data_IF_737827383133
#
_entry.id   IF_737827383133
#
_cell.length_a   1.000
_cell.length_b   1.000
_cell.length_c   1.000
_cell.angle_alpha   90.00
_cell.angle_beta   90.00
_cell.angle_gamma   90.00
#
_symmetry.space_group_name_H-M   'P 1'
#
loop_
_entity.id
_entity.type
_entity.pdbx_description
1 polymer ?
#
# COMPACT_ATOMS: atom_id res chain seq x y z
N UNK A 1 9.72 -22.56 23.74
CA UNK A 1 9.68 -21.94 22.42
C UNK A 1 9.53 -20.86 22.06
N UNK A 2 10.86 -19.70 21.82
CA UNK A 2 10.90 -18.97 21.38
C UNK A 2 10.19 -18.86 20.49
N UNK A 3 9.60 -17.33 19.89
CA UNK A 3 8.96 -17.23 18.63
C UNK A 3 10.45 -16.52 18.17
N UNK A 4 9.74 -17.04 16.48
CA UNK A 4 11.53 -16.67 15.61
C UNK A 4 11.07 -14.93 15.93
N UNK A 5 11.97 -14.58 16.33
CA UNK A 5 12.39 -12.56 16.79
C UNK A 5 12.33 -12.52 15.60
N UNK A 6 12.01 -11.17 14.95
CA UNK A 6 12.29 -10.50 13.69
C UNK A 6 12.45 -10.85 12.32
N UNK A 7 11.33 -11.44 11.69
CA UNK A 7 11.46 -11.37 10.20
C UNK A 7 11.42 -9.81 9.64
N UNK A 8 12.82 -9.88 8.85
CA UNK A 8 13.00 -8.76 8.40
C UNK A 8 12.65 -8.25 6.83
N UNK A 9 11.85 -7.31 6.64
CA UNK A 9 11.94 -7.08 5.50
C UNK A 9 12.93 -7.28 4.15
N UNK A 10 12.72 -7.95 3.38
CA UNK A 10 13.73 -8.59 2.35
C UNK A 10 13.71 -7.19 1.45
N UNK A 11 14.99 -6.72 1.23
CA UNK A 11 14.99 -5.39 0.69
C UNK A 11 15.01 -5.21 -0.58
N UNK A 12 14.74 -6.44 -1.36
CA UNK A 12 14.18 -7.25 -3.05
C UNK A 12 12.85 -6.97 -2.26
N UNK A 13 12.08 -6.10 -3.52
CA UNK A 13 10.67 -6.41 -3.79
C UNK A 13 10.49 -7.34 -4.37
N UNK A 14 10.61 -8.23 -5.37
CA UNK A 14 10.60 -9.66 -5.66
C UNK A 14 10.13 -10.41 -4.67
N UNK A 15 11.27 -10.46 -3.54
CA UNK A 15 11.18 -11.69 -2.73
C UNK A 15 9.33 -11.29 -1.80
N UNK A 16 9.28 -10.13 -1.57
CA UNK A 16 7.98 -9.87 -1.27
C UNK A 16 7.06 -10.02 -2.13
N UNK A 17 6.95 -10.11 -2.82
CA UNK A 17 5.71 -10.97 -4.10
C UNK A 17 5.51 -12.04 -4.18
N UNK A 18 6.88 -12.72 -4.14
CA UNK A 18 6.63 -14.18 -4.71
C UNK A 18 6.04 -15.07 -4.12
N UNK A 19 5.01 -15.64 -5.17
CA UNK A 19 4.00 -16.99 -4.87
C UNK A 19 4.77 -17.93 -5.82
N UNK A 20 4.31 -19.33 -4.87
CA UNK A 20 4.57 -20.69 -5.18
C UNK A 20 3.29 -21.15 -6.12
N UNK A 21 2.91 -21.50 -7.06
CA UNK A 21 2.24 -22.33 -7.45
C UNK A 21 2.16 -23.59 -6.97
N UNK A 22 0.95 -24.23 -6.33
CA UNK A 22 0.79 -25.45 -5.69
C UNK A 22 0.19 -26.31 -6.41
N UNK A 23 -1.28 -25.69 -6.84
CA UNK A 23 -2.05 -26.58 -8.07
C UNK A 23 -2.44 -25.51 -8.92
N UNK A 24 -3.20 -25.95 -10.09
CA UNK A 24 -4.21 -25.03 -10.93
C UNK A 24 -4.94 -23.98 -10.49
N UNK A 25 -5.02 -22.66 -10.55
CA UNK A 25 -5.20 -21.80 -9.85
C UNK A 25 -5.11 -21.85 -7.86
N UNK A 26 -4.25 -21.92 -7.95
CA UNK A 26 -4.07 -22.45 -6.30
C UNK A 26 -2.74 -21.74 -5.90
N UNK A 27 -2.20 -21.41 -5.39
CA UNK A 27 -0.91 -20.43 -4.84
C UNK A 27 -0.65 -20.60 -3.14
N UNK A 28 0.47 -19.92 -3.25
CA UNK A 28 1.13 -20.42 -1.66
C UNK A 28 2.20 -19.00 -1.64
N UNK A 29 1.84 -18.04 -0.69
CA UNK A 29 3.08 -17.00 0.12
C UNK A 29 4.41 -17.90 0.29
N UNK A 30 5.52 -16.98 -0.65
CA UNK A 30 6.87 -17.78 0.08
C UNK A 30 7.17 -17.06 1.61
N UNK A 31 7.34 -15.62 1.39
CA UNK A 31 7.44 -14.89 2.31
C UNK A 31 6.79 -13.84 2.95
N UNK A 32 6.26 -13.89 3.86
CA UNK A 32 5.57 -12.54 4.69
C UNK A 32 6.58 -11.73 5.56
N UNK A 33 5.79 -10.33 5.75
CA UNK A 33 6.65 -9.14 6.53
C UNK A 33 5.54 -8.62 7.11
N UNK A 34 5.73 -8.99 8.19
CA UNK A 34 5.09 -8.01 9.39
C UNK A 34 5.67 -7.18 9.99
N UNK A 35 5.05 -5.41 9.84
CA UNK A 35 5.77 -4.80 9.95
C UNK A 35 6.11 -3.92 11.70
N UNK A 36 7.06 -3.54 12.15
CA UNK A 36 7.12 -3.46 13.22
C UNK A 36 5.93 -2.52 14.19
N UNK A 37 6.02 -3.17 14.88
CA UNK A 37 4.05 -2.82 16.01
C UNK A 37 2.92 -2.80 15.29
N UNK A 38 2.84 -3.58 13.85
CA UNK A 38 1.50 -4.09 13.06
C UNK A 38 1.22 -5.07 14.08
N UNK A 39 -0.58 -5.20 13.71
CA UNK A 39 -1.24 -6.87 14.30
C UNK A 39 -1.06 -7.98 13.14
N UNK A 40 -0.60 -7.50 11.79
CA UNK A 40 -0.08 -8.77 10.52
C UNK A 40 0.18 -8.31 9.97
N UNK A 41 0.29 -9.36 8.72
CA UNK A 41 1.51 -9.36 7.37
C UNK A 41 1.17 -7.64 7.00
N UNK A 42 1.80 -6.95 6.13
CA UNK A 42 1.22 -5.72 5.39
C UNK A 42 0.24 -5.66 4.90
N UNK A 43 -0.34 -4.72 4.52
CA UNK A 43 -1.96 -5.18 3.44
C UNK A 43 -1.17 -5.23 1.91
N UNK A 44 -0.25 -4.41 1.50
CA UNK A 44 0.08 -4.42 0.43
C UNK A 44 0.58 -5.62 -0.08
N UNK A 45 1.42 -6.22 0.61
CA UNK A 45 1.98 -7.49 0.27
C UNK A 45 1.15 -8.62 -0.12
N UNK A 46 -0.33 -8.84 0.53
CA UNK A 46 -1.20 -9.15 0.42
C UNK A 46 -2.07 -9.61 -0.33
N UNK A 47 -2.04 -7.97 -0.98
CA UNK A 47 -2.64 -7.54 -2.41
C UNK A 47 -1.80 -8.02 -3.29
N UNK A 48 -0.68 -7.45 -3.09
CA UNK A 48 -0.13 -7.69 -4.46
C UNK A 48 0.34 -9.18 -4.87
N UNK A 49 0.73 -9.99 -3.85
CA UNK A 49 0.45 -11.40 -4.13
C UNK A 49 -0.62 -12.24 -4.80
N UNK A 50 -1.81 -11.57 -4.40
CA UNK A 50 -3.21 -12.15 -5.05
C UNK A 50 -3.41 -11.54 -6.59
N UNK A 51 -2.72 -10.15 -6.58
CA UNK A 51 -2.94 -10.37 -8.30
C UNK A 51 -1.74 -10.61 -8.64
N UNK A 52 -0.77 -10.93 -8.45
CA UNK A 52 0.09 -12.23 -9.08
C UNK A 52 -0.03 -13.22 -9.29
N UNK A 53 -1.06 -14.00 -8.25
CA UNK A 53 -1.74 -15.26 -8.75
C UNK A 53 -2.83 -15.01 -9.44
N UNK A 54 -3.58 -14.32 -9.19
CA UNK A 54 -4.60 -14.14 -10.73
C UNK A 54 -3.90 -13.90 -11.58
N UNK A 55 -3.09 -13.09 -12.02
CA UNK A 55 -2.26 -12.69 -13.59
C UNK A 55 -1.65 -14.26 -13.85
N UNK A 56 -1.42 -14.97 -13.25
CA UNK A 56 -1.33 -16.57 -13.31
C UNK A 56 -2.30 -16.59 -14.15
N UNK A 57 -3.68 -16.72 -13.78
CA UNK A 57 -4.54 -17.53 -14.65
C UNK A 57 -5.64 -17.00 -15.10
N UNK A 58 -4.87 -16.07 -16.12
CA UNK A 58 -5.57 -14.59 -17.18
C UNK A 58 -4.66 -15.23 -18.44
N UNK A 59 -4.90 -15.40 -20.06
CA UNK A 59 -3.97 -15.22 -20.93
C UNK A 59 -3.35 -14.18 -20.77
N UNK A 60 -1.73 -13.74 -21.67
CA UNK A 60 -1.14 -12.69 -21.62
C UNK A 60 -1.65 -11.50 -22.54
N UNK A 61 -2.44 -11.63 -23.23
CA UNK A 61 -2.92 -10.37 -23.86
C UNK A 61 -3.38 -9.68 -22.91
N UNK A 62 -4.09 -9.99 -21.99
CA UNK A 62 -5.07 -9.70 -20.99
C UNK A 62 -4.64 -8.62 -20.30
N UNK A 63 -4.06 -7.13 -19.71
CA UNK A 63 -3.92 -6.39 -18.83
C UNK A 63 -4.48 -6.39 -17.52
N UNK A 64 -4.50 -6.42 -16.56
CA UNK A 64 -4.81 -5.81 -15.24
C UNK A 64 -5.53 -4.14 -15.28
N UNK A 65 -6.39 -4.06 -15.04
CA UNK A 65 -6.82 -2.73 -15.32
C UNK A 65 -7.52 -2.17 -14.04
N UNK A 66 -8.51 -3.06 -13.27
CA UNK A 66 -9.20 -2.87 -11.73
C UNK A 66 -8.93 -3.84 -10.62
N UNK A 67 -9.03 -3.81 -9.20
CA UNK A 67 -9.28 -4.55 -8.61
C UNK A 67 -9.59 -3.95 -7.28
N UNK A 68 -10.49 -4.62 -6.49
CA UNK A 68 -11.31 -3.96 -5.12
C UNK A 68 -11.07 -5.59 -4.16
N UNK A 69 -10.70 -4.82 -2.74
CA UNK A 69 -10.59 -5.78 -2.13
C UNK A 69 -11.07 -5.51 -0.29
N UNK A 70 -11.04 -6.69 0.24
CA UNK A 70 -11.50 -6.22 1.65
C UNK A 70 -10.49 -7.43 2.63
N UNK A 71 -10.01 -6.75 3.45
CA UNK A 71 -9.24 -7.66 4.84
C UNK A 71 -10.48 -7.90 5.85
N UNK A 72 -10.36 -8.59 5.76
CA UNK A 72 -11.00 -9.75 6.77
C UNK A 72 -10.93 -10.24 8.15
N UNK A 73 -9.38 -10.61 8.07
CA UNK A 73 -8.78 -10.74 9.52
C UNK A 73 -7.46 -10.14 9.17
N UNK A 74 -6.71 -10.04 10.51
CA UNK A 74 -5.35 -10.07 10.53
C UNK A 74 -4.58 -11.19 10.21
N UNK A 75 -3.85 -11.30 8.85
CA UNK A 75 -2.61 -12.26 8.51
C UNK A 75 -1.77 -12.20 9.05
N UNK A 76 -1.42 -13.98 10.09
CA UNK A 76 0.04 -14.56 10.32
C UNK A 76 0.87 -14.40 9.54
N UNK A 77 1.81 -13.67 9.68
CA UNK A 77 3.69 -13.88 9.63
C UNK A 77 4.03 -15.32 9.52
N UNK A 78 3.41 -16.01 10.80
CA UNK A 78 3.77 -17.09 10.98
C UNK A 78 3.89 -18.80 10.32
N UNK A 79 2.52 -18.13 9.17
CA UNK A 79 2.02 -19.51 8.14
C UNK A 79 1.81 -19.14 6.99
N UNK A 80 1.65 -19.58 5.99
CA UNK A 80 1.71 -19.15 4.62
C UNK A 80 0.60 -18.74 4.06
N UNK A 81 0.04 -17.98 3.71
CA UNK A 81 -1.18 -17.40 2.97
C UNK A 81 -1.30 -18.56 1.75
N UNK A 82 -2.49 -19.12 1.60
CA UNK A 82 -2.72 -19.75 0.57
C UNK A 82 -4.17 -18.83 -0.38
N UNK A 83 -3.62 -18.78 -1.65
CA UNK A 83 -4.51 -18.04 -2.19
C UNK A 83 -5.11 -18.72 -3.60
N UNK A 84 -6.59 -18.71 -3.16
CA UNK A 84 -7.27 -19.75 -4.23
C UNK A 84 -8.36 -18.66 -5.22
N UNK A 85 -7.46 -19.22 -6.73
CA UNK A 85 -8.10 -17.86 -8.01
C UNK A 85 -9.32 -18.69 -8.57
N UNK A 86 -10.18 -17.85 -8.56
CA UNK A 86 -11.64 -18.37 -9.29
C UNK A 86 -12.01 -17.55 -10.58
N UNK A 87 -11.48 -18.58 -11.62
CA UNK A 87 -12.22 -18.13 -13.34
C UNK A 87 -13.89 -17.31 -13.36
N UNK A 88 -13.87 -16.27 -12.54
CA UNK A 88 -15.50 -15.86 -12.54
C UNK A 88 -16.22 -15.80 -14.11
N UNK A 89 -15.49 -14.92 -14.87
CA UNK A 89 -15.12 -14.37 -16.66
C UNK A 89 -13.90 -14.48 -17.12
N UNK A 90 -14.32 -15.33 -18.44
CA UNK A 90 -13.49 -15.38 -19.56
C UNK A 90 -14.55 -14.88 -20.60
N UNK A 91 -14.39 -13.17 -21.05
CA UNK A 91 -15.06 -12.45 -22.07
C UNK A 91 -14.44 -12.44 -23.47
N UNK A 92 -14.39 -11.74 -24.54
CA UNK A 92 -13.90 -11.72 -25.40
C UNK A 92 -12.97 -10.48 -25.50
N UNK A 93 -13.09 -9.26 -24.31
CA UNK A 93 -12.16 -8.15 -24.46
C UNK A 93 -11.89 -7.80 -22.54
N UNK A 94 -12.70 -8.44 -21.75
CA UNK A 94 -12.52 -8.32 -20.47
C UNK A 94 -12.39 -9.80 -19.53
N UNK A 95 -11.89 -10.02 -19.09
CA UNK A 95 -11.39 -11.30 -18.02
C UNK A 95 -11.82 -10.93 -16.60
N UNK A 96 -12.33 -11.46 -15.61
CA UNK A 96 -12.61 -11.43 -14.14
C UNK A 96 -11.71 -12.62 -13.17
N UNK A 97 -11.22 -12.51 -12.14
CA UNK A 97 -10.94 -13.23 -11.50
C UNK A 97 -11.22 -12.80 -9.71
N UNK A 98 -11.51 -14.08 -8.71
CA UNK A 98 -11.56 -13.59 -7.41
C UNK A 98 -10.80 -14.14 -7.21
N UNK A 99 -10.17 -13.90 -5.77
CA UNK A 99 -8.95 -14.84 -5.15
C UNK A 99 -9.52 -14.63 -3.24
N UNK A 100 -9.25 -15.71 -2.86
CA UNK A 100 -9.28 -15.55 -1.30
C UNK A 100 -8.43 -16.21 -0.98
N UNK A 101 -7.99 -15.33 -0.27
CA UNK A 101 -6.67 -15.93 0.48
C UNK A 101 -7.06 -16.47 1.79
N UNK A 102 -6.35 -17.33 2.39
CA UNK A 102 -7.03 -18.13 3.02
C UNK A 102 -5.72 -18.40 4.62
N UNK A 103 -5.90 -18.74 5.56
CA UNK A 103 -5.18 -19.11 6.74
C UNK A 103 -5.80 -19.55 7.73
N UNK A 104 -5.61 -20.59 7.98
CA UNK A 104 -5.91 -21.74 9.36
C UNK A 104 -7.83 -22.19 9.08
N UNK A 105 -7.62 -22.28 7.50
CA UNK A 105 -9.13 -22.34 7.25
C UNK A 105 -9.93 -21.33 6.83
N UNK A 106 -9.55 -20.20 7.63
CA UNK A 106 -10.41 -18.57 7.64
C UNK A 106 -9.80 -17.79 6.44
N UNK A 107 -10.83 -17.51 6.01
CA UNK A 107 -10.68 -16.12 4.50
C UNK A 107 -10.12 -14.84 5.41
N UNK A 108 -8.98 -14.44 5.02
CA UNK A 108 -8.52 -13.54 5.97
C UNK A 108 -8.55 -12.24 4.85
N UNK A 109 -8.65 -12.29 3.42
CA UNK A 109 -8.74 -11.46 2.09
C UNK A 109 -9.57 -12.16 1.30
N UNK A 110 -10.32 -10.95 0.53
CA UNK A 110 -10.84 -11.14 -0.60
C UNK A 110 -10.68 -9.99 -2.27
N UNK A 111 -10.47 -10.51 -2.97
CA UNK A 111 -10.15 -9.51 -3.87
C UNK A 111 -10.94 -9.58 -5.36
N UNK A 112 -11.48 -9.17 -5.94
CA UNK A 112 -11.87 -8.93 -7.03
C UNK A 112 -11.06 -8.00 -8.40
N UNK A 113 -10.68 -8.97 -9.26
CA UNK A 113 -9.95 -8.23 -9.91
C UNK A 113 -10.38 -8.48 -11.45
N UNK A 114 -10.28 -7.50 -12.32
CA UNK A 114 -10.79 -7.39 -14.10
C UNK A 114 -9.08 -6.63 -14.86
N UNK A 115 -9.42 -7.83 -15.69
CA UNK A 115 -8.19 -7.81 -16.93
C UNK A 115 -9.09 -7.33 -18.27
N UNK A 116 -8.30 -6.60 -18.98
CA UNK A 116 -8.85 -6.04 -20.37
C UNK A 116 -8.00 -6.10 -21.60
N UNK A 117 -8.49 -6.58 -22.98
CA UNK A 117 -7.46 -6.57 -24.19
C UNK A 117 -6.73 -4.51 -24.29
N UNK A 118 -5.80 -4.39 -24.00
CA UNK A 118 -5.56 -3.03 -24.55
C UNK A 118 -5.95 -2.50 -25.81
N UNK A 119 -6.34 -1.38 -25.23
CA UNK A 119 -6.89 -0.53 -26.48
C UNK A 119 -6.13 0.66 -26.53
N UNK A 120 -5.01 1.24 -26.72
CA UNK A 120 -3.93 2.15 -26.90
C UNK A 120 -4.78 3.32 -28.21
N UNK A 121 -5.74 2.77 -28.87
CA UNK A 121 -5.59 3.84 -29.79
C UNK A 121 -7.16 4.99 -29.00
N UNK A 122 -7.92 4.43 -27.91
CA UNK A 122 -8.75 5.23 -27.54
C UNK A 122 -8.49 6.55 -27.00
N UNK A 123 -9.60 7.73 -26.81
CA UNK A 123 -9.27 9.47 -26.47
C UNK A 123 -8.33 9.08 -25.04
N UNK A 124 -7.57 9.73 -24.25
CA UNK A 124 -7.21 10.15 -23.34
C UNK A 124 -7.66 11.46 -22.87
N UNK A 125 -7.94 11.57 -21.07
CA UNK A 125 -7.86 12.85 -20.45
C UNK A 125 -6.91 12.34 -19.02
N UNK A 126 -6.51 12.94 -18.50
CA UNK A 126 -5.72 12.73 -17.56
C UNK A 126 -5.63 14.29 -16.27
N UNK A 127 -5.95 14.41 -15.34
CA UNK A 127 -5.54 15.61 -14.81
C UNK A 127 -4.09 15.83 -14.35
N UNK A 128 -3.37 16.90 -14.43
CA UNK A 128 -1.72 16.95 -14.44
C UNK A 128 -1.08 16.63 -13.34
N UNK A 129 0.03 16.29 -13.31
CA UNK A 129 0.98 15.95 -11.87
C UNK A 129 0.89 17.53 -11.09
N UNK A 130 1.03 17.26 -9.75
CA UNK A 130 1.15 18.71 -9.31
C UNK A 130 2.47 19.10 -9.16
N UNK A 131 2.74 20.44 -9.47
CA UNK A 131 4.27 20.88 -8.93
C UNK A 131 4.48 20.49 -7.64
N UNK A 132 5.70 19.93 -7.79
CA UNK A 132 6.59 19.57 -6.81
C UNK A 132 7.83 19.19 -6.62
N UNK A 133 8.97 19.39 -5.42
CA UNK A 133 10.17 19.19 -5.75
C UNK A 133 10.77 17.62 -6.64
N UNK A 134 11.78 17.59 -7.41
CA UNK A 134 12.33 16.63 -7.89
C UNK A 134 12.49 15.61 -7.04
N UNK A 135 12.79 14.34 -7.63
CA UNK A 135 12.96 13.22 -6.67
C UNK A 135 14.15 12.68 -5.65
N UNK A 136 15.14 13.73 -6.34
CA UNK A 136 16.64 14.04 -6.16
C UNK A 136 16.59 14.99 -5.05
N UNK A 137 15.73 15.64 -5.20
CA UNK A 137 15.80 16.95 -4.30
C UNK A 137 14.94 16.71 -2.88
N UNK A 138 14.11 15.51 -2.46
CA UNK A 138 13.84 15.14 -1.81
C UNK A 138 14.23 14.36 -0.48
N UNK A 139 14.23 14.83 0.70
CA UNK A 139 14.83 14.11 2.11
C UNK A 139 13.92 12.49 1.87
N UNK A 140 15.14 11.77 2.32
CA UNK A 140 14.32 9.92 2.25
C UNK A 140 13.77 9.97 3.49
N UNK A 141 12.58 9.27 3.77
CA UNK A 141 11.50 9.18 5.24
C UNK A 141 12.80 8.51 6.06
N UNK A 142 13.57 7.74 6.12
CA UNK A 142 14.37 6.63 6.71
C UNK A 142 15.38 8.20 7.64
N UNK A 143 16.07 9.08 6.82
CA UNK A 143 17.03 10.06 7.04
C UNK A 143 16.08 11.00 7.67
N UNK A 144 14.89 11.47 7.42
CA UNK A 144 14.11 11.95 8.30
C UNK A 144 14.04 11.16 9.70
N UNK A 145 13.73 10.57 9.92
CA UNK A 145 13.36 9.84 11.12
C UNK A 145 14.63 9.67 11.81
N UNK A 146 15.59 9.69 11.23
CA UNK A 146 17.37 9.60 12.11
C UNK A 146 17.45 10.92 12.91
N UNK A 147 16.92 12.17 11.75
CA UNK A 147 17.22 13.70 12.04
C UNK A 147 15.98 13.57 13.22
N UNK A 148 14.66 13.52 13.81
CA UNK A 148 13.97 13.07 14.35
C UNK A 148 14.30 12.75 16.04
N UNK A 149 15.21 11.28 15.76
CA UNK A 149 15.79 10.70 16.65
C UNK A 149 16.78 11.61 17.68
N UNK A 150 17.45 12.84 16.90
CA UNK A 150 18.42 13.56 17.63
C UNK A 150 18.02 14.81 17.96
N UNK A 151 17.07 15.24 18.22
CA UNK A 151 15.78 16.09 18.98
C UNK A 151 16.52 16.38 19.98
N UNK A 152 16.49 18.02 21.00
CA UNK A 152 17.03 17.72 22.52
C UNK A 152 15.89 17.77 22.90
N UNK A 153 15.73 17.10 23.84
CA UNK A 153 14.48 16.55 24.48
C UNK A 153 13.40 16.00 24.14
N UNK A 154 14.01 14.96 23.32
CA UNK A 154 13.30 13.69 23.09
C UNK A 154 13.29 12.69 24.11
N UNK A 155 11.51 12.31 24.36
CA UNK A 155 11.44 11.14 24.65
C UNK A 155 12.40 9.93 24.72
N UNK A 156 12.83 9.34 25.42
CA UNK A 156 13.70 8.10 24.67
C UNK A 156 12.80 6.74 24.36
N UNK A 157 11.61 6.56 24.61
CA UNK A 157 10.55 5.51 23.94
C UNK A 157 10.84 6.37 22.42
N UNK A 158 10.21 7.57 22.64
CA UNK A 158 10.16 8.19 21.11
C UNK A 158 10.69 7.69 20.01
N UNK A 159 12.69 8.62 20.78
CA UNK A 159 13.92 8.24 19.98
C UNK A 159 13.91 6.75 19.46
N UNK A 160 13.58 5.75 20.22
CA UNK A 160 13.58 4.34 19.55
C UNK A 160 12.61 4.35 18.65
N UNK A 161 11.46 4.49 18.82
CA UNK A 161 10.57 4.67 17.76
C UNK A 161 11.05 5.26 16.13
N UNK A 162 11.32 6.24 16.38
CA UNK A 162 11.80 6.79 15.65
C UNK A 162 13.10 5.92 14.59
N UNK A 163 13.76 5.61 15.31
CA UNK A 163 15.13 4.76 14.80
C UNK A 163 14.66 3.34 14.26
N UNK A 164 13.68 2.78 15.30
CA UNK A 164 13.28 1.54 14.19
C UNK A 164 12.54 2.17 13.47
N UNK A 165 11.84 2.95 12.72
CA UNK A 165 11.19 3.39 11.81
C UNK A 165 11.94 3.48 10.70
N UNK A 166 13.45 4.02 11.15
CA UNK A 166 14.65 4.86 10.33
C UNK A 166 14.68 3.20 9.43
N UNK A 167 15.19 2.00 10.75
CA UNK A 167 15.78 0.71 10.35
C UNK A 167 14.95 0.02 8.88
N UNK A 168 13.69 0.05 9.56
CA UNK A 168 12.35 -0.45 8.50
C UNK A 168 12.89 0.15 7.05
N UNK A 169 12.24 1.08 6.72
CA UNK A 169 12.53 1.93 5.57
C UNK A 169 13.93 2.24 4.99
N UNK A 170 15.05 1.82 5.71
CA UNK A 170 16.22 1.48 5.19
C UNK A 170 16.59 0.01 4.60
N UNK A 171 15.87 -1.13 4.99
CA UNK A 171 15.62 -2.18 4.84
C UNK A 171 14.75 -2.69 4.15
N UNK A 172 13.20 -1.81 3.79
CA UNK A 172 12.53 -2.19 3.11
C UNK A 172 12.87 -1.90 1.55
N UNK A 173 11.95 -2.70 0.82
CA UNK A 173 11.91 -2.39 -0.64
C UNK A 173 11.55 -1.14 -1.35
N UNK A 174 10.78 -0.16 -0.72
CA UNK A 174 10.41 1.05 -1.55
C UNK A 174 11.07 2.11 -0.51
N UNK A 175 11.92 2.59 -1.39
CA UNK A 175 12.21 4.83 -0.64
C UNK A 175 11.41 5.36 -0.98
N UNK A 176 11.20 6.17 0.24
CA UNK A 176 9.80 7.00 0.50
C UNK A 176 11.09 8.37 0.48
N UNK A 177 10.40 9.51 -0.16
CA UNK A 177 10.43 10.68 0.06
C UNK A 177 9.24 11.53 0.10
N UNK A 178 9.18 12.33 0.92
CA UNK A 178 8.05 13.72 1.56
C UNK A 178 8.54 14.74 -0.06
N UNK A 179 7.65 14.87 -0.31
CA UNK A 179 7.70 15.34 -1.48
C UNK A 179 6.84 17.24 -1.33
N UNK A 180 5.99 17.15 -1.26
CA UNK A 180 5.14 18.35 0.06
C UNK A 180 3.97 18.00 0.38
N UNK A 181 3.28 18.57 1.05
CA UNK A 181 2.04 18.75 1.89
C UNK A 181 2.03 20.46 1.89
N UNK A 182 0.32 20.19 1.12
CA UNK A 182 -0.10 21.38 0.48
C UNK A 182 -1.67 21.17 1.62
N UNK A 183 -1.96 23.06 2.27
CA UNK A 183 -3.25 22.70 2.29
C UNK A 183 -4.00 23.55 1.60
N UNK A 184 -5.10 23.26 1.19
CA UNK A 184 -5.72 24.67 0.16
C UNK A 184 -6.66 25.80 1.21
N UNK A 185 -6.62 26.99 0.54
CA UNK A 185 -6.68 28.02 1.55
C UNK A 185 -8.89 28.31 1.37
N UNK A 186 -9.24 27.63 0.55
CA UNK A 186 -10.79 27.61 0.55
C UNK A 186 -11.26 26.49 1.45
N UNK A 187 -10.74 25.63 0.75
CA UNK A 187 -11.54 24.41 2.09
C UNK A 187 -10.84 24.30 3.08
N UNK A 188 -9.47 24.23 3.27
CA UNK A 188 -8.23 23.62 4.49
C UNK A 188 -8.36 22.36 3.82
N UNK A 189 -8.65 21.64 2.95
CA UNK A 189 -8.30 20.21 2.54
C UNK A 189 -6.82 20.63 2.44
N UNK A 190 -6.07 19.04 3.48
CA UNK A 190 -4.76 18.87 3.04
C UNK A 190 -4.82 17.94 2.07
N UNK A 191 -3.23 17.99 1.35
CA UNK A 191 -2.89 17.07 0.48
C UNK A 191 -1.16 17.10 0.50
N UNK A 192 -0.81 15.02 1.07
CA UNK A 192 0.33 15.08 1.00
C UNK A 192 0.62 14.13 0.15
N UNK A 193 1.92 14.03 -0.41
CA UNK A 193 2.29 14.27 -1.50
C UNK A 193 3.97 13.33 -1.49
N UNK A 194 4.09 11.94 -2.10
CA UNK A 194 5.63 11.34 -1.91
C UNK A 194 6.36 10.56 -2.98
N UNK A 195 6.99 11.04 -3.27
CA UNK A 195 8.10 9.83 -4.13
C UNK A 195 8.35 8.80 -4.06
N UNK A 196 7.75 7.81 -4.21
CA UNK A 196 8.12 6.36 -4.08
C UNK A 196 8.89 5.44 -5.15
N UNK A 197 9.82 5.22 -4.66
CA UNK A 197 10.72 4.56 -6.01
C UNK A 197 10.72 2.75 -5.25
N UNK A 198 10.72 2.07 -5.75
CA UNK A 198 11.15 0.42 -5.77
C UNK A 198 12.69 0.20 -6.05
N UNK A 199 13.10 -0.89 -4.83
CA UNK A 199 14.78 -1.15 -4.93
C UNK A 199 14.52 -2.22 -5.07
N UNK A 200 15.16 -2.36 -6.35
CA UNK A 200 15.07 -3.59 -7.24
C UNK A 200 16.51 -4.63 -7.21
N UNK A 201 17.69 -4.07 -7.38
CA UNK A 201 19.00 -4.36 -7.27
C UNK A 201 19.01 -4.67 -8.76
N UNK A 202 18.51 -4.40 -9.90
CA UNK A 202 17.95 -5.08 -11.07
C UNK A 202 18.62 -4.02 -11.94
N UNK A 203 19.38 -4.39 -13.40
CA UNK A 203 19.58 -3.47 -14.66
C UNK A 203 18.42 -2.69 -15.41
N UNK A 204 17.51 -4.15 -15.38
CA UNK A 204 16.48 -3.65 -16.16
C UNK A 204 14.87 -4.22 -15.39
N UNK A 205 14.19 -2.98 -16.21
CA UNK A 205 12.68 -2.62 -15.45
C UNK A 205 12.29 -4.33 -15.59
N UNK A 206 11.31 -4.88 -14.59
CA UNK A 206 10.46 -5.86 -14.72
C UNK A 206 9.09 -5.19 -15.50
N UNK A 207 8.83 -6.22 -16.15
CA UNK A 207 7.94 -6.58 -16.76
C UNK A 207 6.03 -6.27 -16.20
N UNK A 208 5.17 -5.13 -17.34
CA UNK A 208 4.51 -4.45 -16.67
C UNK A 208 3.55 -5.03 -15.87
N UNK A 209 3.03 -6.68 -15.98
CA UNK A 209 2.15 -7.30 -15.23
C UNK A 209 2.71 -7.25 -13.82
N UNK A 210 4.34 -7.40 -13.91
CA UNK A 210 5.05 -7.54 -12.19
C UNK A 210 5.09 -5.60 -11.98
N UNK A 211 5.32 -4.59 -12.45
CA UNK A 211 5.31 -3.54 -12.23
C UNK A 211 4.00 -2.86 -11.81
N UNK A 212 2.59 -3.68 -12.40
CA UNK A 212 1.21 -3.23 -11.39
C UNK A 212 1.56 -4.39 -10.09
N UNK A 213 2.31 -5.31 -9.99
CA UNK A 213 2.39 -6.12 -8.73
C UNK A 213 2.98 -4.92 -8.01
N UNK A 214 3.66 -4.02 -8.10
CA UNK A 214 4.84 -3.42 -7.08
C UNK A 214 4.24 -2.14 -6.83
N UNK A 215 3.24 -1.38 -7.79
CA UNK A 215 2.37 -0.50 -7.60
C UNK A 215 1.21 -0.68 -6.94
N UNK A 216 0.95 -1.83 -6.61
CA UNK A 216 0.10 -2.14 -5.53
C UNK A 216 0.40 -2.49 -4.26
N UNK A 217 1.65 -2.80 -3.90
CA UNK A 217 2.33 -2.42 -2.81
C UNK A 217 2.58 -1.52 -2.22
N UNK A 218 2.94 -0.51 -3.48
CA UNK A 218 3.46 1.09 -2.94
C UNK A 218 1.91 1.35 -2.48
N UNK A 219 0.74 1.02 -3.07
CA UNK A 219 -0.06 2.54 -3.07
C UNK A 219 -0.84 2.03 -1.33
N UNK A 220 -0.36 0.86 -0.70
CA UNK A 220 -0.72 0.82 1.03
C UNK A 220 0.18 1.50 1.85
N UNK A 221 1.05 1.99 1.28
CA UNK A 221 2.46 2.66 1.99
C UNK A 221 1.81 3.92 2.21
N UNK A 222 2.38 4.52 3.15
CA UNK A 222 1.66 5.94 3.48
C UNK A 222 0.36 6.49 3.41
N UNK A 223 -0.38 5.59 3.18
CA UNK A 223 -1.95 6.04 3.08
C UNK A 223 -3.04 6.38 3.83
N UNK A 224 -3.20 5.33 4.76
CA UNK A 224 -4.15 5.42 5.94
C UNK A 224 -3.81 6.26 6.93
N UNK A 225 -2.60 6.31 7.19
CA UNK A 225 -1.61 7.32 7.77
C UNK A 225 -2.18 8.80 7.88
N UNK A 226 -2.36 9.06 6.58
CA UNK A 226 -3.27 10.97 6.17
C UNK A 226 -4.33 10.64 6.59
N UNK A 227 -5.18 9.58 7.10
CA UNK A 227 -6.38 10.47 7.56
C UNK A 227 -5.92 10.35 9.26
N UNK A 228 -4.91 10.11 10.03
CA UNK A 228 -4.76 9.84 11.01
C UNK A 228 -4.18 11.35 11.56
N UNK A 229 -3.38 11.69 10.03
CA UNK A 229 -2.78 13.12 10.59
C UNK A 229 -4.01 14.32 10.25
N UNK A 230 -4.94 14.04 9.23
CA UNK A 230 -6.04 14.88 8.87
C UNK A 230 -6.84 15.21 10.29
N UNK A 231 -7.17 13.86 11.16
CA UNK A 231 -7.32 13.66 12.49
C UNK A 231 -7.35 14.12 13.57
N UNK A 232 -5.67 14.93 13.43
CA UNK A 232 -4.73 14.86 14.52
C UNK A 232 -4.33 13.84 15.89
N UNK A 233 -4.70 13.05 15.31
CA UNK A 233 -4.43 11.78 15.96
C UNK A 233 -2.76 11.17 16.00
N UNK A 234 -2.44 10.91 17.07
CA UNK A 234 -0.70 10.82 17.46
C UNK A 234 -0.91 9.06 17.81
N UNK A 235 0.48 8.57 17.60
CA UNK A 235 0.58 7.23 17.81
C UNK A 235 1.65 7.49 19.17
N UNK A 236 1.16 6.68 20.47
CA UNK A 236 2.27 6.96 21.42
C UNK A 236 1.80 8.29 22.87
N UNK A 237 0.59 8.76 21.77
CA UNK A 237 -0.19 9.74 23.10
C UNK A 237 -1.02 9.17 23.69
N UNK A 238 -1.15 9.84 24.84
CA UNK A 238 -2.61 9.25 25.85
C UNK A 238 -3.90 10.22 25.78
N UNK A 239 -4.96 9.44 25.92
CA UNK A 239 -5.92 10.39 26.10
C UNK A 239 -6.63 10.78 24.65
N UNK A 240 -7.24 11.82 24.77
CA UNK A 240 -8.34 11.80 23.24
C UNK A 240 -7.90 11.80 22.22
N UNK A 241 -6.96 12.29 21.83
CA UNK A 241 -6.00 12.89 20.60
C UNK A 241 -5.05 11.55 20.48
N UNK A 242 -4.98 10.00 20.98
CA UNK A 242 -4.51 8.96 20.73
C UNK A 242 -5.03 8.35 19.38
N UNK A 243 -3.88 7.86 18.92
CA UNK A 243 -5.01 6.79 17.49
C UNK A 243 -4.58 5.38 18.19
N UNK A 244 -5.77 5.02 18.92
CA UNK A 244 -6.28 3.67 19.50
C UNK A 244 -5.87 2.68 18.51
N UNK A 245 -6.96 2.97 17.15
CA UNK A 245 -6.65 2.24 16.15
C UNK A 245 -6.63 2.39 15.11
N UNK A 246 -5.84 1.50 14.32
CA UNK A 246 -5.53 2.10 12.74
C UNK A 246 -5.30 0.77 11.92
N UNK A 247 -6.75 0.40 11.05
CA UNK A 247 -6.62 -1.12 10.25
C UNK A 247 -7.17 -0.73 8.93
N UNK A 248 -7.04 -1.29 7.92
CA UNK A 248 -7.40 -1.00 6.74
C UNK A 248 -8.48 -1.85 6.50
N UNK A 249 -9.74 -1.55 5.76
CA UNK A 249 -10.94 -2.42 5.59
C UNK A 249 -11.25 -2.96 4.29
N UNK A 250 -11.05 -1.97 3.63
CA UNK A 250 -11.00 -2.20 1.83
C UNK A 250 -9.88 -1.44 0.73
N UNK A 251 -9.39 -1.91 -0.13
CA UNK A 251 -8.51 -1.22 -1.17
C UNK A 251 -8.84 -1.39 -2.57
N UNK A 252 -8.74 -0.09 -3.39
CA UNK A 252 -8.90 -0.79 -4.71
C UNK A 252 -8.26 0.43 -5.24
N UNK A 253 -7.85 -0.14 -6.77
CA UNK A 253 -7.07 0.31 -7.57
C UNK A 253 -7.48 0.50 -9.11
N UNK A 254 -7.11 1.39 -9.88
CA UNK A 254 -7.70 1.63 -10.88
C UNK A 254 -6.30 1.90 -12.20
N UNK A 255 -6.04 1.09 -13.12
CA UNK A 255 -4.86 0.72 -13.93
C UNK A 255 -5.09 1.80 -15.09
N UNK A 256 -4.45 2.92 -15.26
CA UNK A 256 -4.99 3.69 -16.54
C UNK A 256 -3.54 3.91 -17.98
N UNK A 257 -2.50 3.44 -17.36
CA UNK A 257 -1.32 3.68 -18.13
C UNK A 257 0.04 2.77 -17.87
N UNK A 258 0.61 2.15 -19.07
CA UNK A 258 1.67 1.03 -18.85
C UNK A 258 2.57 1.75 -19.16
N UNK A 259 2.79 3.11 -19.35
CA UNK A 259 4.24 3.61 -19.88
C UNK A 259 4.62 4.08 -18.20
N UNK A 260 5.17 3.12 -17.33
CA UNK A 260 5.54 3.76 -15.95
C UNK A 260 6.60 2.54 -15.26
N UNK A 261 7.91 3.02 -14.34
CA UNK A 261 8.50 1.92 -14.29
C UNK A 261 8.45 2.38 -12.68
N UNK A 262 8.62 1.61 -11.07
CA UNK A 262 8.77 1.95 -10.04
C UNK A 262 9.70 2.08 -9.76
N UNK A 263 10.76 1.55 -10.50
CA UNK A 263 12.37 1.61 -10.00
C UNK A 263 12.61 2.80 -10.03
N UNK A 264 12.00 3.88 -11.21
CA UNK A 264 12.28 5.15 -11.86
C UNK A 264 11.26 6.28 -10.32
N UNK A 265 10.55 6.10 -10.07
CA UNK A 265 9.99 6.81 -8.81
C UNK A 265 8.25 7.44 -9.42
N UNK A 266 7.70 6.59 -8.86
CA UNK A 266 5.95 7.39 -8.52
C UNK A 266 5.65 8.35 -7.49
N UNK A 267 5.11 9.33 -8.11
CA UNK A 267 4.62 10.38 -7.39
C UNK A 267 3.28 10.47 -6.65
N UNK A 268 2.95 9.85 -5.47
CA UNK A 268 1.79 9.18 -4.95
C UNK A 268 1.41 10.90 -4.20
N UNK A 269 0.11 11.21 -5.10
CA UNK A 269 -0.78 12.24 -3.98
C UNK A 269 -2.24 11.72 -3.71
N UNK A 270 -1.75 11.86 -2.24
CA UNK A 270 -3.30 11.91 -1.19
C UNK A 270 -3.71 12.37 -0.06
N UNK A 271 -5.03 12.07 -0.38
CA UNK A 271 -5.96 13.13 0.55
C UNK A 271 -7.11 12.38 1.13
N UNK A 272 -7.59 12.97 2.32
CA UNK A 272 -8.85 12.21 2.94
C UNK A 272 -9.72 13.31 3.00
N UNK A 273 -10.43 12.93 2.44
CA UNK A 273 -11.95 13.89 2.03
C UNK A 273 -13.13 14.16 2.71
N UNK A 274 -12.46 12.51 3.80
CA UNK A 274 -13.92 12.00 4.78
C UNK A 274 -13.18 11.28 6.00
N UNK A 275 -13.79 11.78 7.73
CA UNK A 275 -13.47 10.90 8.32
C UNK A 275 -14.89 10.93 9.93
N UNK A 276 -15.10 9.45 10.33
CA UNK A 276 -16.61 10.04 11.16
C UNK A 276 -16.71 8.27 11.23
N UNK A 277 -17.55 8.28 12.64
CA UNK A 277 -17.96 7.20 12.83
C UNK A 277 -16.87 6.08 12.81
N UNK A 278 -15.87 6.89 13.56
CA UNK A 278 -14.35 5.80 13.77
C UNK A 278 -13.70 5.11 12.10
N UNK A 279 -14.07 5.62 11.12
CA UNK A 279 -13.44 5.26 9.74
C UNK A 279 -13.13 6.50 9.00
N UNK A 280 -12.37 6.49 8.30
CA UNK A 280 -11.91 7.26 7.34
C UNK A 280 -11.68 6.82 5.64
N UNK A 281 -11.83 7.42 5.26
CA UNK A 281 -11.42 7.20 3.49
C UNK A 281 -10.43 8.19 2.95
N UNK A 282 -9.46 7.25 1.97
CA UNK A 282 -8.39 8.04 1.64
C UNK A 282 -8.84 8.07 0.22
N UNK A 283 -8.40 8.89 -0.35
CA UNK A 283 -8.05 8.72 -1.81
C UNK A 283 -6.46 9.12 -2.25
N UNK A 284 -5.82 8.45 -3.62
CA UNK A 284 -4.58 8.30 -3.99
C UNK A 284 -4.58 8.75 -5.23
N UNK A 285 -3.82 9.63 -5.85
CA UNK A 285 -3.05 9.63 -7.43
C UNK A 285 -2.08 8.96 -7.43
N UNK A 286 -1.26 7.82 -8.48
CA UNK A 286 -0.15 7.57 -8.68
C UNK A 286 0.57 8.58 -10.08
N UNK A 287 1.28 8.99 -10.37
CA UNK A 287 1.87 10.00 -11.20
C UNK A 287 3.41 9.15 -11.92
N UNK A 288 3.53 8.62 -12.71
CA UNK A 288 4.97 8.71 -12.98
C UNK A 288 5.97 9.57 -13.23
N UNK A 289 7.74 9.70 -13.22
CA UNK A 289 8.13 10.45 -12.84
C UNK A 289 8.23 11.08 -14.18
N UNK A 290 7.48 11.25 -15.17
CA UNK A 290 7.26 11.93 -16.43
C UNK A 290 6.14 12.80 -16.62
N UNK A 291 5.15 12.72 -15.41
CA UNK A 291 3.89 13.06 -15.28
C UNK A 291 2.69 12.19 -15.56
N UNK A 292 2.69 10.95 -16.32
CA UNK A 292 1.93 10.23 -16.66
C UNK A 292 0.99 9.95 -15.56
N UNK A 293 -0.86 9.80 -15.65
CA UNK A 293 -1.47 9.75 -14.31
C UNK A 293 -1.57 7.81 -14.72
N UNK A 294 -0.72 7.32 -13.57
CA UNK A 294 -0.45 5.36 -13.87
C UNK A 294 -1.78 5.11 -13.27
N UNK A 295 -2.42 5.67 -11.95
CA UNK A 295 -3.22 4.71 -11.35
C UNK A 295 -4.50 5.80 -10.45
N UNK A 296 -5.29 5.29 -9.92
CA UNK A 296 -6.30 6.02 -8.83
C UNK A 296 -6.44 4.98 -7.86
N UNK A 297 -6.43 5.09 -6.29
CA UNK A 297 -6.59 4.39 -5.60
C UNK A 297 -7.34 5.37 -4.79
N UNK A 298 -8.52 4.43 -3.89
CA UNK A 298 -9.14 4.49 -2.89
C UNK A 298 -9.21 3.73 -1.44
N UNK A 299 -9.21 3.84 -0.67
CA UNK A 299 -9.37 2.76 0.70
C UNK A 299 -10.05 3.69 1.88
N UNK A 300 -11.42 2.85 2.34
CA UNK A 300 -11.41 2.85 3.64
C UNK A 300 -10.41 2.17 4.52
N UNK A 301 -10.31 2.88 6.28
CA UNK A 301 -9.94 2.12 7.19
C UNK A 301 -10.35 2.55 8.29
N UNK A 302 -10.43 1.47 9.26
CA UNK A 302 -11.10 1.82 10.49
C UNK A 302 -10.03 2.98 11.21
N UNK A 303 -10.25 4.39 11.70
CA UNK A 303 -9.19 5.69 12.43
C UNK A 303 -9.79 6.08 13.42
N UNK A 304 -9.29 5.40 14.91
CA UNK A 304 -9.83 5.57 16.05
C UNK A 304 -9.71 6.50 16.85
N UNK A 305 -9.51 7.24 17.64
CA UNK A 305 -9.42 7.66 19.19
C UNK A 305 -9.58 7.19 19.96
N UNK A 306 -8.58 7.59 21.08
CA UNK A 306 -9.00 6.78 22.76
C UNK A 306 -10.20 7.72 23.34
N UNK A 307 -11.04 7.52 23.05
CA UNK A 307 -12.33 7.85 23.27
C UNK A 307 -13.01 6.73 23.96
N UNK A 308 -13.58 6.94 25.24
CA UNK A 308 -15.25 6.03 25.62
C UNK A 308 -16.23 7.17 25.50
N UNK A 309 -17.09 6.19 24.69
CA UNK A 309 -18.63 6.57 24.58
C UNK A 309 -19.06 7.31 26.25
N UNK A 310 -19.58 8.56 26.19
CA UNK A 310 -20.34 8.82 27.59
C UNK A 310 -21.09 7.59 28.30
N UNK A 311 -20.68 7.14 29.33
CA UNK A 311 -21.40 6.13 29.86
C UNK A 311 -22.90 6.71 29.72
N UNK A 312 -23.70 5.67 29.07
CA UNK A 312 -25.12 5.66 29.46
C UNK A 312 -25.29 6.00 30.52
N UNK A 313 -25.83 6.88 31.20
CA UNK A 313 -26.48 7.35 32.52
C UNK A 313 -27.59 6.19 32.57
#
# INVERSE_FOLDING_TARGET
MEAPTDQVEHSKISTSLEVEQIDVDLFRSVNLFKPPRARGVFGGQVISQAIASATNCVRPAFGLHSLHCYFLLSASPAVPVIYFVERVRDGRSYSTRNVKAVQNGQVIFQLLCSFHMPEPWQPIYQWPMPDVPKLEDCELEEDLFRRRATYSGIDEKVRELYLMYAAERTNGPIAIRRASRTTREDNGSVTWMFWMQARTGRSEPYEIPFQKCILAYVSDLNFLSIASDTLHLKRLSKGPDSLAMSSTLDHSIWYYDDDFCCEDGLLYVVNCPRAGDGRAVVHGRLYSRLGKFVAVTCQEGVVRADRRAPGKL
#
